data_IF_942266364862
#
_entry.id   IF_942266364862
#
_cell.length_a   1.000
_cell.length_b   1.000
_cell.length_c   1.000
_cell.angle_alpha   90.00
_cell.angle_beta   90.00
_cell.angle_gamma   90.00
#
_symmetry.space_group_name_H-M   'P 1'
#
loop_
_entity.id
_entity.type
_entity.pdbx_description
1 polymer ?
#
# COMPACT_ATOMS: atom_id res chain seq x y z
N UNK A 1 1.51 7.39 -13.39
CA UNK A 1 0.09 7.14 -11.95
C UNK A 1 -0.32 8.13 -11.68
N UNK A 2 -1.13 8.14 -11.39
CA UNK A 2 -1.92 9.54 -10.23
C UNK A 2 -1.02 8.90 -8.85
N UNK A 3 -0.45 10.19 -8.72
CA UNK A 3 1.02 9.83 -7.45
C UNK A 3 -0.19 10.50 -6.33
N UNK A 4 -1.19 10.84 -6.19
CA UNK A 4 -1.72 11.29 -5.06
C UNK A 4 -2.94 10.46 -4.44
N UNK A 5 -3.27 9.29 -5.92
CA UNK A 5 -3.71 8.34 -5.22
C UNK A 5 -3.25 7.08 -4.37
N UNK A 6 -1.80 6.97 -4.49
CA UNK A 6 -0.84 6.05 -4.21
C UNK A 6 -0.27 6.41 -2.84
N UNK A 7 -0.44 7.78 -2.82
CA UNK A 7 0.30 8.71 -1.58
C UNK A 7 -1.38 7.96 -0.44
N UNK A 8 -2.46 8.01 -0.80
CA UNK A 8 -3.75 7.99 0.37
C UNK A 8 -3.75 6.71 -0.02
N UNK A 9 -3.41 5.81 -0.69
CA UNK A 9 -3.48 4.20 -0.42
C UNK A 9 -1.97 4.04 0.68
N UNK A 10 -1.14 4.59 0.51
CA UNK A 10 0.09 4.62 1.86
C UNK A 10 -0.29 4.92 2.79
N UNK A 11 -0.75 6.08 2.98
CA UNK A 11 -1.32 6.50 4.53
C UNK A 11 -2.54 6.08 5.17
N UNK A 12 -3.61 5.34 4.24
CA UNK A 12 -4.76 4.40 4.81
C UNK A 12 -3.23 3.24 5.16
N UNK A 13 -2.27 2.22 4.92
CA UNK A 13 -2.00 1.24 5.19
C UNK A 13 -1.10 1.33 6.71
N UNK A 14 -0.23 2.48 6.52
CA UNK A 14 0.36 3.35 7.58
C UNK A 14 0.00 3.16 8.94
N UNK A 15 -1.28 3.78 8.51
CA UNK A 15 -2.25 4.38 9.92
C UNK A 15 -2.72 2.79 10.38
N UNK A 16 -2.34 1.92 9.99
CA UNK A 16 -3.04 0.15 10.23
C UNK A 16 -1.54 -0.51 10.51
N UNK A 17 -0.87 0.00 10.11
CA UNK A 17 0.88 -0.86 9.96
C UNK A 17 0.90 -1.60 11.65
N UNK A 18 1.91 -2.32 11.77
CA UNK A 18 2.97 -2.72 13.12
C UNK A 18 3.62 -1.76 12.90
N UNK A 19 3.90 -0.85 13.86
CA UNK A 19 5.10 -0.04 14.25
C UNK A 19 6.46 -0.47 14.13
N UNK A 20 6.43 -1.37 13.99
CA UNK A 20 7.94 -2.59 13.79
C UNK A 20 8.42 -2.55 12.66
N UNK A 21 7.52 -2.12 11.92
CA UNK A 21 7.94 -1.69 10.56
C UNK A 21 7.82 -0.46 9.71
N UNK A 22 7.15 0.15 10.32
CA UNK A 22 7.25 1.60 10.52
C UNK A 22 8.19 2.81 9.56
N UNK A 23 9.28 2.57 10.12
CA UNK A 23 10.77 3.23 9.18
C UNK A 23 11.06 2.81 7.63
N UNK A 24 10.64 1.39 8.22
CA UNK A 24 11.24 0.38 6.79
C UNK A 24 10.36 1.02 5.79
N UNK A 25 9.03 0.65 6.10
CA UNK A 25 7.92 1.29 5.06
C UNK A 25 7.38 2.38 4.56
N UNK A 26 8.31 3.21 5.54
CA UNK A 26 8.17 4.72 5.17
C UNK A 26 9.27 5.21 4.04
N UNK A 27 10.28 4.63 4.07
CA UNK A 27 11.04 4.62 3.31
C UNK A 27 11.24 4.03 1.84
N UNK A 28 10.67 2.45 2.14
CA UNK A 28 10.05 1.94 0.62
C UNK A 28 9.55 3.10 0.13
N UNK A 29 8.15 3.79 0.50
CA UNK A 29 7.02 4.40 -0.12
C UNK A 29 7.55 5.80 -0.45
N UNK A 30 8.94 6.29 0.03
CA UNK A 30 9.32 7.60 -0.38
C UNK A 30 9.73 7.13 -1.88
N UNK A 31 11.11 6.50 -1.50
CA UNK A 31 11.60 5.86 -2.44
C UNK A 31 10.42 5.57 -3.99
N UNK A 32 9.91 4.22 -3.79
CA UNK A 32 8.52 4.10 -5.16
C UNK A 32 8.44 5.68 -5.59
N UNK A 33 7.70 6.60 -4.53
CA UNK A 33 6.88 7.94 -5.04
C UNK A 33 7.54 8.94 -6.37
N UNK A 34 9.45 8.74 -5.86
CA UNK A 34 10.24 9.41 -7.00
C UNK A 34 10.50 8.98 -8.15
N UNK A 35 10.08 7.16 -8.21
CA UNK A 35 10.08 6.60 -9.58
C UNK A 35 8.62 6.45 -10.47
N UNK A 36 8.87 6.88 -11.78
CA UNK A 36 7.61 6.47 -12.64
C UNK A 36 6.99 4.73 -12.34
N UNK A 37 6.08 4.64 -12.06
CA UNK A 37 4.90 3.93 -11.67
C UNK A 37 4.27 3.54 -12.45
N UNK A 38 4.10 2.43 -12.77
CA UNK A 38 2.37 1.68 -13.57
C UNK A 38 1.44 0.82 -12.22
N UNK A 39 0.32 0.74 -12.52
CA UNK A 39 -0.20 0.10 -11.46
C UNK A 39 -0.09 -1.30 -11.27
N UNK A 40 0.75 -2.13 -12.05
CA UNK A 40 1.02 -3.57 -11.12
C UNK A 40 2.22 -3.56 -10.33
N UNK A 41 3.09 -2.10 -10.42
CA UNK A 41 4.04 -2.13 -9.87
C UNK A 41 3.34 -1.44 -8.39
N UNK A 42 2.13 -0.63 -8.21
CA UNK A 42 1.65 0.04 -7.13
C UNK A 42 0.94 -1.29 -6.88
N UNK A 43 -0.22 -2.34 -7.56
CA UNK A 43 -0.41 -3.04 -6.48
C UNK A 43 0.78 -4.43 -6.18
N UNK A 44 2.10 -4.23 -6.78
CA UNK A 44 2.87 -5.08 -5.71
C UNK A 44 3.23 -4.69 -4.67
N UNK A 45 3.57 -3.35 -4.14
CA UNK A 45 3.81 -2.82 -3.31
C UNK A 45 3.08 -2.22 -2.41
N UNK A 46 1.42 -2.15 -2.51
CA UNK A 46 0.69 -2.76 -1.68
C UNK A 46 -0.02 -3.79 -1.14
N UNK A 47 0.55 -4.40 -1.88
CA UNK A 47 0.34 -6.05 -0.96
C UNK A 47 1.87 -6.04 -0.25
N UNK A 48 3.41 -5.98 -0.89
CA UNK A 48 4.32 -5.91 0.31
C UNK A 48 4.09 -5.04 1.86
N UNK A 49 3.36 -3.97 1.66
CA UNK A 49 3.07 -3.10 2.73
C UNK A 49 1.66 -3.86 3.22
N UNK A 50 0.78 -4.00 2.72
CA UNK A 50 0.17 -4.81 3.07
C UNK A 50 0.33 -6.04 4.13
N UNK A 51 1.11 -6.53 3.69
CA UNK A 51 1.77 -8.02 4.87
C UNK A 51 1.93 -7.43 5.92
N UNK A 52 2.69 -6.07 6.24
CA UNK A 52 3.18 -4.99 7.23
C UNK A 52 1.92 -5.04 8.24
N UNK A 53 0.80 -5.00 8.06
CA UNK A 53 -0.52 -4.20 8.55
C UNK A 53 -0.76 -5.30 9.38
N UNK A 54 -1.30 -4.82 11.06
CA UNK A 54 -1.70 -5.60 11.93
C UNK A 54 -2.89 -6.54 11.54
N UNK A 55 -3.16 -7.93 12.26
CA UNK A 55 -3.48 -9.13 11.24
C UNK A 55 -4.94 -8.83 11.81
N UNK A 56 -5.61 -7.92 12.73
CA UNK A 56 -7.02 -7.94 13.28
C UNK A 56 -7.56 -6.82 12.06
N UNK A 57 -6.51 -5.72 11.52
CA UNK A 57 -6.80 -4.96 10.49
C UNK A 57 -6.78 -5.13 9.09
N UNK A 58 -5.73 -5.85 8.58
CA UNK A 58 -5.28 -6.31 7.35
C UNK A 58 -6.20 -6.66 6.45
N UNK A 59 -7.42 -7.25 6.39
CA UNK A 59 -9.08 -7.73 6.23
C UNK A 59 -9.55 -6.03 5.26
N UNK A 60 -9.96 -5.22 6.38
CA UNK A 60 -10.40 -4.34 6.16
C UNK A 60 -9.83 -3.52 5.03
N UNK A 61 -8.27 -3.25 5.60
CA UNK A 61 -7.04 -2.97 5.04
C UNK A 61 -7.50 -3.14 3.23
N UNK A 62 -7.19 -4.20 3.22
CA UNK A 62 -7.34 -4.99 1.99
C UNK A 62 -8.61 -4.48 1.16
N UNK A 63 -9.97 -4.75 1.53
CA UNK A 63 -11.01 -4.01 1.03
C UNK A 63 -11.22 -2.53 0.61
N UNK A 64 -10.59 -1.97 1.19
CA UNK A 64 -10.68 -0.40 1.17
C UNK A 64 -9.65 0.10 -0.09
N UNK A 65 -8.54 -0.46 0.11
CA UNK A 65 -7.77 -0.62 -1.48
C UNK A 65 -8.38 -1.38 -2.78
N UNK A 66 -9.03 -1.94 -2.71
CA UNK A 66 -9.62 -3.01 -3.65
C UNK A 66 -10.99 -2.05 -4.30
N UNK A 67 -11.83 -1.19 -3.42
CA UNK A 67 -12.68 -0.52 -3.64
C UNK A 67 -11.96 0.64 -4.62
N UNK A 68 -11.05 1.07 -4.15
CA UNK A 68 -10.25 2.40 -4.62
C UNK A 68 -9.50 2.17 -6.48
N UNK A 69 -8.76 0.85 -6.53
CA UNK A 69 -7.89 0.28 -8.01
C UNK A 69 -8.13 -1.06 -8.32
N UNK A 70 -9.35 -1.32 -7.98
CA UNK A 70 -9.97 -3.04 -8.26
C UNK A 70 -9.19 -4.00 -7.51
N UNK A 71 -9.18 -5.15 -7.83
CA UNK A 71 -8.34 -6.67 -7.18
C UNK A 71 -7.03 -6.70 -7.07
N UNK A 72 -6.60 -6.52 -6.21
CA UNK A 72 -5.12 -6.61 -5.51
C UNK A 72 -4.68 -7.66 -6.50
N UNK A 73 -4.93 -8.92 -6.56
CA UNK A 73 -4.53 -10.19 -7.47
C UNK A 73 -5.20 -10.26 -8.78
N UNK A 74 -3.87 -9.94 -9.62
CA UNK A 74 -4.10 -10.14 -11.34
C UNK A 74 -4.87 -11.51 -11.17
N UNK A 75 -5.98 -12.13 -11.67
CA UNK A 75 -6.73 -13.38 -12.32
C UNK A 75 -5.95 -13.65 -13.35
#
# INVERSE_FOLDING_TARGET
MDTRLAERLFVLITSNMDRTYEEECNMAMDVFLEEEFDMGELKRMLLYLLDKVKADRREMVKEKIEQQIGSLHEQ
#
